data_IF_380706736743
#
_entry.id   IF_380706736743
#
_cell.length_a   1.000
_cell.length_b   1.000
_cell.length_c   1.000
_cell.angle_alpha   90.00
_cell.angle_beta   90.00
_cell.angle_gamma   90.00
#
_symmetry.space_group_name_H-M   'P 1'
#
loop_
_entity.id
_entity.type
_entity.pdbx_description
1 polymer ?
#
# COMPACT_ATOMS: atom_id res chain seq x y z
N UNK A 1 -9.92 -45.64 -21.95
CA UNK A 1 -8.77 -44.24 -21.95
C UNK A 1 -9.24 -43.32 -21.46
N UNK A 2 -8.63 -42.77 -20.03
CA UNK A 2 -9.25 -42.11 -19.15
C UNK A 2 -8.04 -40.61 -20.12
N UNK A 3 -8.34 -39.75 -20.43
CA UNK A 3 -8.26 -38.50 -20.55
C UNK A 3 -7.86 -37.55 -19.40
N UNK A 4 -7.05 -37.58 -18.98
CA UNK A 4 -6.27 -36.75 -17.81
C UNK A 4 -6.21 -35.28 -18.67
N UNK A 5 -7.33 -34.47 -18.20
CA UNK A 5 -7.46 -33.15 -18.43
C UNK A 5 -6.36 -31.98 -17.55
N UNK A 6 -4.95 -32.32 -18.35
CA UNK A 6 -4.05 -31.13 -17.67
C UNK A 6 -4.34 -29.63 -17.41
N UNK A 7 -5.00 -29.39 -16.73
CA UNK A 7 -5.31 -27.85 -16.37
C UNK A 7 -3.31 -27.08 -15.90
N UNK A 8 -3.81 -26.20 -17.39
CA UNK A 8 -2.41 -25.70 -17.10
C UNK A 8 -3.01 -24.57 -16.08
N UNK A 9 -1.95 -24.44 -14.79
CA UNK A 9 -1.93 -22.84 -14.49
C UNK A 9 -1.08 -22.49 -15.10
N UNK A 10 -2.18 -20.85 -15.44
CA UNK A 10 -1.54 -19.74 -16.04
C UNK A 10 -0.56 -19.40 -14.79
N UNK A 11 0.26 -18.92 -14.79
CA UNK A 11 1.00 -17.93 -14.04
C UNK A 11 1.00 -16.55 -15.64
N UNK A 12 0.22 -15.69 -14.66
CA UNK A 12 -0.22 -14.83 -14.59
C UNK A 12 0.92 -13.91 -14.79
N UNK A 13 1.23 -13.35 -15.85
CA UNK A 13 3.16 -12.49 -15.63
C UNK A 13 2.25 -11.65 -15.49
N UNK A 14 3.51 -11.10 -13.44
CA UNK A 14 3.13 -9.99 -12.48
C UNK A 14 3.02 -9.10 -13.91
N UNK A 15 2.46 -7.96 -13.05
CA UNK A 15 2.29 -6.62 -14.27
C UNK A 15 3.46 -5.94 -13.68
N UNK A 16 3.64 -5.13 -14.83
CA UNK A 16 5.07 -4.74 -14.99
C UNK A 16 4.71 -3.18 -14.42
N UNK A 17 5.77 -2.46 -13.77
CA UNK A 17 5.61 -1.00 -13.33
C UNK A 17 5.00 0.02 -14.32
N UNK A 18 5.59 -0.58 -15.75
CA UNK A 18 5.07 0.41 -16.97
C UNK A 18 4.00 0.67 -17.63
N UNK A 19 3.10 -0.12 -16.93
CA UNK A 19 1.83 -0.61 -17.42
C UNK A 19 0.56 0.07 -16.13
N UNK A 20 1.49 0.63 -14.91
CA UNK A 20 0.59 1.69 -14.03
C UNK A 20 -0.19 2.53 -14.66
N UNK A 21 -0.95 3.23 -13.92
CA UNK A 21 -1.18 4.45 -13.99
C UNK A 21 -0.98 5.77 -13.01
N UNK A 22 -1.22 7.24 -12.93
CA UNK A 22 -0.76 8.08 -11.94
C UNK A 22 -2.07 8.50 -11.88
N UNK A 23 -2.39 8.28 -10.47
CA UNK A 23 -3.39 9.38 -9.98
C UNK A 23 -3.09 10.56 -8.99
N UNK A 24 -2.93 11.89 -9.39
CA UNK A 24 -1.84 13.00 -9.06
C UNK A 24 -0.45 12.52 -9.18
N UNK A 25 -0.16 12.53 -10.80
CA UNK A 25 1.07 12.13 -11.41
C UNK A 25 2.32 13.48 -10.84
N UNK A 26 3.11 13.05 -10.28
CA UNK A 26 4.47 14.06 -9.39
C UNK A 26 4.63 15.03 -11.12
N UNK A 27 5.80 16.06 -10.94
CA UNK A 27 6.55 16.45 -12.06
C UNK A 27 7.74 15.85 -12.33
N UNK A 28 7.77 15.35 -11.35
CA UNK A 28 9.42 14.86 -11.73
C UNK A 28 9.56 13.06 -11.38
N UNK A 29 9.54 12.23 -11.90
CA UNK A 29 9.38 10.79 -11.81
C UNK A 29 10.24 9.52 -12.78
N UNK A 30 10.68 8.92 -12.89
CA UNK A 30 11.51 7.71 -13.33
C UNK A 30 11.33 6.39 -12.93
N UNK A 31 11.11 5.35 -13.84
CA UNK A 31 11.33 3.77 -13.74
C UNK A 31 12.41 3.27 -13.86
N UNK A 32 13.31 2.64 -13.80
CA UNK A 32 14.45 2.47 -13.98
C UNK A 32 14.69 0.98 -13.81
N UNK A 33 15.19 0.04 -13.68
CA UNK A 33 15.47 -1.56 -13.68
C UNK A 33 14.52 -2.07 -12.56
N UNK A 34 13.20 -1.55 -13.06
CA UNK A 34 11.69 -2.42 -12.21
C UNK A 34 11.73 -1.13 -10.71
N UNK A 35 12.57 -0.30 -10.59
CA UNK A 35 12.42 1.12 -9.37
C UNK A 35 11.67 1.86 -10.05
N UNK A 36 10.47 2.59 -9.04
CA UNK A 36 10.17 3.61 -9.52
C UNK A 36 10.76 4.90 -8.62
N UNK A 37 11.09 5.46 -8.88
CA UNK A 37 11.69 6.68 -8.27
C UNK A 37 11.00 8.33 -8.19
N UNK A 38 10.36 9.00 -7.53
CA UNK A 38 9.61 10.77 -7.63
C UNK A 38 10.02 11.01 -6.33
N UNK A 39 9.74 12.56 -6.80
CA UNK A 39 10.19 13.86 -6.18
C UNK A 39 8.57 13.87 -5.73
N UNK A 40 8.47 14.31 -4.52
CA UNK A 40 7.13 13.78 -3.91
C UNK A 40 6.32 15.27 -4.02
N UNK A 41 5.60 15.37 -4.87
CA UNK A 41 4.22 16.70 -4.75
C UNK A 41 4.84 17.48 -3.30
N UNK A 42 5.00 18.97 -2.95
CA UNK A 42 4.68 19.56 -1.69
C UNK A 42 3.88 19.29 -1.75
N UNK A 43 3.35 19.82 -0.10
CA UNK A 43 1.90 20.42 0.38
C UNK A 43 1.06 19.36 0.04
N UNK A 44 0.84 18.21 -0.46
CA UNK A 44 0.02 16.97 -0.98
C UNK A 44 0.44 16.05 0.25
N UNK A 45 -1.12 15.98 0.32
CA UNK A 45 -1.56 14.22 1.39
C UNK A 45 -2.69 13.36 1.12
N UNK A 46 -3.20 12.71 1.52
CA UNK A 46 -4.11 11.60 1.74
C UNK A 46 -4.76 12.02 3.12
N UNK A 47 -6.09 12.85 3.43
CA UNK A 47 -6.58 12.92 4.52
C UNK A 47 -8.39 13.29 4.55
N UNK A 48 -8.95 12.84 5.82
CA UNK A 48 -10.25 13.20 5.89
C UNK A 48 -10.74 13.69 6.93
N UNK A 49 -11.49 14.81 7.18
CA UNK A 49 -11.85 15.39 8.09
C UNK A 49 -10.90 15.64 9.71
N UNK A 50 -10.86 13.81 10.09
CA UNK A 50 -10.80 13.44 11.48
C UNK A 50 -9.72 14.94 11.90
N UNK A 51 -9.83 15.04 13.67
CA UNK A 51 -8.74 15.72 14.26
C UNK A 51 -8.75 17.59 13.65
N UNK A 52 -8.19 17.18 12.17
CA UNK A 52 -8.15 18.63 11.61
C UNK A 52 -8.94 19.50 11.15
N UNK A 53 -10.13 18.82 10.85
CA UNK A 53 -11.25 19.53 9.92
C UNK A 53 -11.37 19.84 8.58
N UNK A 54 -9.99 19.35 7.55
CA UNK A 54 -10.16 19.00 6.52
C UNK A 54 -9.80 18.05 5.14
N UNK A 55 -10.25 18.15 4.68
CA UNK A 55 -10.31 17.22 3.30
C UNK A 55 -8.80 17.57 2.22
N UNK A 56 -8.37 16.31 1.80
CA UNK A 56 -7.27 16.89 0.79
C UNK A 56 -6.72 15.19 0.34
N UNK A 57 -6.82 14.93 -0.86
CA UNK A 57 -6.37 14.29 -1.66
C UNK A 57 -5.72 14.27 -3.26
N UNK A 58 -4.50 14.78 -2.69
CA UNK A 58 -3.45 15.45 -3.99
C UNK A 58 -2.39 14.65 -4.03
N UNK A 59 -2.13 14.13 -3.21
CA UNK A 59 -0.48 13.53 -3.39
C UNK A 59 -0.34 12.16 -4.17
N UNK A 60 0.62 11.74 -4.63
CA UNK A 60 0.74 11.09 -5.62
C UNK A 60 0.44 9.91 -5.69
N UNK A 61 0.00 8.93 -6.31
CA UNK A 61 -0.30 7.34 -5.94
C UNK A 61 -0.31 6.87 -7.65
N UNK A 62 0.66 5.76 -7.59
CA UNK A 62 0.85 5.17 -9.16
C UNK A 62 0.07 3.61 -8.46
N UNK A 63 -0.38 3.28 -9.76
CA UNK A 63 -1.27 2.31 -9.23
C UNK A 63 -1.73 1.29 -10.44
N UNK A 64 -1.97 0.27 -9.78
CA UNK A 64 -3.10 -0.74 -10.59
C UNK A 64 -4.30 -1.04 -10.02
N UNK A 65 -5.65 -1.72 -11.12
CA UNK A 65 -6.61 -2.40 -10.22
C UNK A 65 -6.53 -3.62 -10.37
N UNK A 66 -7.01 -4.35 -9.02
CA UNK A 66 -7.13 -5.66 -8.85
C UNK A 66 -8.56 -6.57 -8.39
N UNK A 67 -9.10 -7.21 -8.75
CA UNK A 67 -9.88 -7.71 -8.01
C UNK A 67 -9.92 -9.47 -7.23
N UNK A 68 -10.77 -9.37 -6.62
CA UNK A 68 -10.44 -10.73 -5.58
C UNK A 68 -10.06 -10.75 -4.96
N UNK A 69 -9.34 -11.60 -4.47
CA UNK A 69 -7.96 -11.90 -3.43
C UNK A 69 -6.81 -11.65 -3.94
N UNK A 70 -6.24 -11.01 -3.27
CA UNK A 70 -4.20 -10.75 -3.34
C UNK A 70 -3.66 -10.75 -2.76
N UNK A 71 -1.93 -11.34 -2.70
CA UNK A 71 -1.20 -10.61 -1.89
C UNK A 71 -0.22 -9.55 -2.95
N UNK A 72 -0.08 -8.22 -1.80
CA UNK A 72 0.98 -7.21 -2.59
C UNK A 72 1.79 -7.21 -1.63
N UNK A 73 2.97 -6.66 -2.23
CA UNK A 73 4.36 -6.07 -2.02
C UNK A 73 5.21 -5.42 -2.08
N UNK A 74 5.51 -4.60 -1.72
CA UNK A 74 6.61 -3.48 -1.87
C UNK A 74 7.51 -3.31 -1.16
N UNK A 75 8.88 -2.69 -1.36
CA UNK A 75 10.01 -2.20 -1.06
C UNK A 75 10.01 -0.78 -0.90
N UNK A 76 10.14 -0.14 0.28
CA UNK A 76 10.10 1.35 0.27
C UNK A 76 11.27 2.14 0.94
N UNK A 77 11.70 3.12 0.26
CA UNK A 77 12.48 3.66 0.97
C UNK A 77 12.39 5.29 0.95
N UNK A 78 13.18 6.33 1.64
CA UNK A 78 12.52 7.59 1.01
C UNK A 78 13.51 8.54 1.94
N UNK A 79 13.61 9.70 1.12
CA UNK A 79 14.61 11.12 2.42
C UNK A 79 14.00 11.66 3.06
N UNK A 80 13.18 11.60 3.84
CA UNK A 80 12.24 11.92 4.86
C UNK A 80 12.95 13.28 5.94
N UNK A 81 12.23 14.15 5.72
CA UNK A 81 13.20 15.26 6.09
C UNK A 81 12.25 16.62 7.34
N UNK A 82 10.74 16.07 6.91
CA UNK A 82 9.60 17.21 7.48
C UNK A 82 8.74 16.44 8.09
N UNK A 83 8.11 16.87 8.91
CA UNK A 83 7.08 16.22 9.78
C UNK A 83 5.65 15.90 8.30
N UNK A 84 5.36 14.88 8.62
CA UNK A 84 4.50 14.01 7.61
C UNK A 84 4.80 13.43 6.38
N UNK A 85 6.27 14.05 5.96
CA UNK A 85 6.59 13.04 4.69
C UNK A 85 6.36 11.60 5.15
N UNK A 86 6.08 11.16 3.97
CA UNK A 86 5.52 9.77 4.04
C UNK A 86 5.50 9.48 2.62
N UNK A 87 5.78 7.38 3.17
CA UNK A 87 5.79 6.82 1.39
C UNK A 87 5.63 5.35 2.05
N UNK A 88 4.97 4.89 0.85
CA UNK A 88 4.06 3.45 1.35
C UNK A 88 3.30 2.81 0.27
N UNK A 89 2.75 1.83 0.76
CA UNK A 89 1.40 0.92 -0.28
C UNK A 89 0.27 1.89 0.04
N UNK A 90 -0.58 1.62 -0.63
CA UNK A 90 -1.96 2.20 -0.75
C UNK A 90 -2.92 1.27 -1.71
N UNK A 91 -3.67 0.86 -1.16
CA UNK A 91 -5.22 0.42 -1.25
C UNK A 91 -6.14 1.43 -1.20
N UNK A 92 -7.01 1.76 -2.41
CA UNK A 92 -8.06 2.84 -2.12
C UNK A 92 -8.82 2.40 -3.45
N UNK A 93 -9.97 2.33 -2.70
CA UNK A 93 -11.77 2.04 -3.21
C UNK A 93 -11.68 3.61 -4.17
N UNK A 94 -12.08 4.52 -3.50
CA UNK A 94 -12.39 5.68 -3.81
C UNK A 94 -11.60 6.82 -2.92
N UNK A 95 -12.01 7.84 -3.37
CA UNK A 95 -11.24 9.23 -2.45
C UNK A 95 -12.25 9.19 -1.09
N UNK A 96 -12.98 8.49 -0.88
CA UNK A 96 -13.49 8.36 0.95
C UNK A 96 -12.91 7.32 1.67
N UNK A 97 -12.77 5.89 0.79
CA UNK A 97 -12.63 4.26 1.44
C UNK A 97 -10.82 4.08 0.74
N UNK A 98 -10.11 4.68 1.27
CA UNK A 98 -8.49 3.98 1.26
C UNK A 98 -7.76 4.08 2.48
N UNK A 99 -6.74 3.15 2.25
CA UNK A 99 -5.71 2.65 3.46
C UNK A 99 -4.57 2.92 2.75
N UNK A 100 -3.63 3.97 3.19
CA UNK A 100 -2.26 4.11 3.35
C UNK A 100 -1.98 3.73 3.92
N UNK A 101 -0.45 2.91 3.92
CA UNK A 101 0.42 2.56 5.11
C UNK A 101 1.85 2.73 4.64
N UNK A 102 3.03 2.56 5.43
CA UNK A 102 4.28 2.28 5.78
C UNK A 102 4.94 3.25 6.25
N UNK A 103 6.18 4.43 6.00
CA UNK A 103 6.91 4.83 7.02
C UNK A 103 6.25 6.58 6.61
N UNK A 104 6.31 7.22 7.74
CA UNK A 104 5.87 8.33 8.26
C UNK A 104 6.97 9.07 8.93
N UNK A 105 7.47 10.13 8.86
CA UNK A 105 8.60 11.18 9.71
C UNK A 105 7.21 11.89 10.71
N UNK A 106 7.06 11.58 11.73
CA UNK A 106 6.91 12.65 12.68
C UNK A 106 7.31 12.86 13.88
N UNK A 107 7.15 14.22 14.46
CA UNK A 107 8.64 14.35 15.35
C UNK A 107 9.87 13.88 15.70
N UNK A 108 10.44 13.86 14.50
CA UNK A 108 11.59 13.33 14.36
C UNK A 108 12.23 12.32 13.93
N UNK A 109 11.47 11.54 14.18
CA UNK A 109 11.15 9.95 14.47
C UNK A 109 10.44 9.08 13.17
N UNK A 110 10.92 8.16 12.57
CA UNK A 110 10.94 7.77 11.45
C UNK A 110 9.49 6.26 12.25
N UNK A 111 7.82 6.17 11.61
CA UNK A 111 7.22 5.74 12.65
C UNK A 111 6.81 4.72 11.45
N UNK A 112 6.39 3.32 11.78
CA UNK A 112 5.35 2.55 10.95
C UNK A 112 3.87 2.90 10.68
N UNK A 113 2.87 3.60 10.20
CA UNK A 113 1.48 4.06 10.00
C UNK A 113 1.34 3.45 8.64
N UNK A 114 -0.12 3.22 9.58
CA UNK A 114 -1.17 3.14 9.07
C UNK A 114 -2.07 4.15 8.80
N UNK A 115 -3.04 4.69 7.97
CA UNK A 115 -4.25 5.60 7.58
C UNK A 115 -5.36 4.66 7.18
N UNK A 116 -6.11 4.27 8.23
CA UNK A 116 -7.39 3.65 7.10
C UNK A 116 -8.73 4.50 7.16
N UNK A 117 -9.12 5.25 5.84
CA UNK A 117 -10.11 6.10 5.97
C UNK A 117 -11.72 5.33 5.09
N UNK A 118 -12.45 5.94 6.20
CA UNK A 118 -14.18 5.54 5.79
C UNK A 118 -14.41 6.31 6.33
N UNK A 119 -14.44 7.28 5.14
CA UNK A 119 -15.51 8.68 5.13
C UNK A 119 -14.41 9.71 5.62
N UNK A 120 -14.28 9.10 7.55
CA UNK A 120 -13.32 9.96 8.03
C UNK A 120 -11.99 8.93 8.05
N UNK A 121 -10.47 9.58 8.53
CA UNK A 121 -9.49 9.08 8.53
C UNK A 121 -9.22 8.57 10.01
N UNK A 122 -8.71 7.42 10.05
CA UNK A 122 -8.42 6.94 11.66
C UNK A 122 -7.01 6.47 11.59
N UNK A 123 -5.76 6.91 12.08
CA UNK A 123 -4.20 6.90 11.97
C UNK A 123 -4.33 6.36 13.13
N UNK A 124 -2.89 5.61 12.57
CA UNK A 124 -1.98 4.32 13.69
C UNK A 124 -0.51 4.37 13.23
N UNK A 125 0.35 4.78 14.41
CA UNK A 125 1.74 4.63 14.06
C UNK A 125 2.23 4.24 15.48
N UNK A 126 3.52 3.47 14.66
CA UNK A 126 4.60 2.80 15.82
C UNK A 126 6.04 3.66 15.41
N UNK A 127 6.53 4.26 16.45
CA UNK A 127 7.79 5.30 16.75
C UNK A 127 8.97 3.79 16.23
N UNK A 128 9.79 3.99 15.48
CA UNK A 128 10.94 3.06 15.51
C UNK A 128 11.94 3.33 16.42
N UNK A 129 12.49 2.93 16.72
CA UNK A 129 13.91 3.18 17.82
C UNK A 129 15.26 3.46 17.25
N UNK A 130 14.83 3.43 15.72
CA UNK A 130 16.16 3.96 14.94
C UNK A 130 15.55 4.59 13.30
N UNK A 131 16.31 5.34 12.59
CA UNK A 131 16.07 5.32 10.81
C UNK A 131 16.38 4.38 10.49
N UNK A 132 15.81 3.97 9.08
CA UNK A 132 15.42 2.93 8.52
C UNK A 132 15.74 3.02 7.00
N UNK A 133 16.89 2.40 6.38
CA UNK A 133 16.97 2.81 4.65
C UNK A 133 16.07 2.85 3.66
N UNK A 134 15.34 1.35 4.18
CA UNK A 134 14.40 0.94 3.75
C UNK A 134 13.20 -0.30 4.62
N UNK A 135 12.02 0.01 3.83
CA UNK A 135 11.01 -1.17 4.48
C UNK A 135 9.95 -1.97 3.96
N UNK A 136 9.83 -2.91 3.96
CA UNK A 136 8.63 -3.87 3.38
C UNK A 136 7.61 -3.89 3.74
N UNK A 137 6.46 -3.22 3.18
CA UNK A 137 5.14 -3.25 3.09
C UNK A 137 4.15 -4.64 2.25
N UNK A 138 3.31 -5.35 3.15
CA UNK A 138 2.81 -6.44 2.40
C UNK A 138 1.63 -6.15 3.04
N UNK A 139 0.55 -6.15 2.15
CA UNK A 139 -0.89 -6.42 2.12
C UNK A 139 -1.64 -7.63 1.68
N UNK A 140 -2.55 -7.73 1.94
CA UNK A 140 -2.98 -9.40 2.00
C UNK A 140 -4.55 -8.91 2.16
N UNK A 141 -5.32 -9.44 1.13
CA UNK A 141 -6.09 -8.84 0.89
C UNK A 141 -7.18 -10.31 1.09
N UNK A 142 -8.22 -10.66 1.86
CA UNK A 142 -9.29 -11.92 2.52
C UNK A 142 -10.33 -11.48 2.47
N UNK A 143 -11.02 -11.83 1.20
CA UNK A 143 -12.71 -11.46 1.85
C UNK A 143 -12.93 -10.06 1.93
N UNK A 144 -13.03 -9.63 3.18
CA UNK A 144 -13.81 -8.25 3.37
C UNK A 144 -12.85 -7.80 4.19
N UNK A 145 -11.25 -8.10 4.26
CA UNK A 145 -10.60 -7.48 4.83
C UNK A 145 -8.97 -7.68 4.45
N UNK A 146 -8.16 -6.45 4.78
CA UNK A 146 -6.87 -6.28 4.31
C UNK A 146 -5.93 -6.19 5.86
N UNK A 147 -5.36 -7.55 5.63
CA UNK A 147 -4.02 -7.64 6.65
C UNK A 147 -2.85 -6.65 6.14
N UNK A 148 -2.09 -6.24 7.10
CA UNK A 148 -0.93 -5.09 6.60
C UNK A 148 0.33 -5.90 7.75
N UNK A 149 1.09 -5.63 7.29
CA UNK A 149 2.25 -6.47 7.00
C UNK A 149 4.00 -5.60 7.35
N UNK A 150 4.23 -5.27 7.79
CA UNK A 150 5.64 -4.95 7.54
C UNK A 150 6.88 -5.96 7.64
N UNK A 151 8.00 -5.66 7.26
CA UNK A 151 9.61 -6.31 7.55
C UNK A 151 10.59 -5.20 6.92
N UNK A 152 11.66 -5.88 8.04
CA UNK A 152 13.11 -5.37 7.50
C UNK A 152 14.13 -6.24 6.58
N UNK A 153 13.44 -7.45 6.26
CA UNK A 153 14.35 -7.96 5.66
C UNK A 153 13.45 -8.80 4.21
N UNK A 154 12.43 -8.91 4.43
CA UNK A 154 11.70 -9.50 3.50
C UNK A 154 11.69 -11.04 3.59
N UNK A 155 11.58 -11.07 4.83
CA UNK A 155 11.57 -12.89 5.48
C UNK A 155 10.55 -12.71 6.59
N UNK A 156 10.90 -12.41 8.06
CA UNK A 156 10.09 -12.41 8.65
C UNK A 156 9.02 -10.62 8.63
N UNK A 157 8.11 -10.81 8.58
CA UNK A 157 6.80 -10.31 8.43
C UNK A 157 5.76 -10.09 10.04
N UNK A 158 5.68 -8.75 10.21
CA UNK A 158 5.26 -8.77 11.50
C UNK A 158 3.71 -7.72 11.19
N UNK A 159 2.20 -8.29 11.79
CA UNK A 159 1.04 -7.53 11.22
C UNK A 159 1.05 -6.38 12.18
N UNK A 160 0.62 -5.06 11.61
CA UNK A 160 0.47 -4.09 11.95
C UNK A 160 -0.67 -3.66 12.06
N UNK A 161 -1.79 -3.80 11.21
CA UNK A 161 -3.02 -3.59 10.94
C UNK A 161 -4.06 -5.00 10.39
N UNK A 162 -5.12 -4.85 10.54
CA UNK A 162 -6.41 -5.48 9.95
C UNK A 162 -7.38 -4.74 9.89
N UNK A 163 -7.81 -4.60 8.89
CA UNK A 163 -8.24 -3.22 8.40
C UNK A 163 -9.94 -3.97 7.50
N UNK A 164 -10.86 -3.89 7.85
CA UNK A 164 -12.49 -3.47 6.94
C UNK A 164 -12.35 -3.24 5.50
N UNK A 165 -12.62 -3.89 4.43
CA UNK A 165 -12.49 -3.04 3.22
C UNK A 165 -13.84 -3.53 2.33
N UNK A 166 -14.53 -3.14 1.81
CA UNK A 166 -15.90 -3.41 1.03
C UNK A 166 -15.21 -4.86 0.11
N UNK A 167 -15.95 -5.76 -0.01
CA UNK A 167 -15.75 -7.03 -0.50
C UNK A 167 -16.19 -7.28 -2.01
N UNK A 168 -15.75 -8.15 -2.64
CA UNK A 168 -16.18 -7.63 -4.24
C UNK A 168 -15.98 -6.51 -5.08
N UNK A 169 -15.37 -5.51 -5.03
CA UNK A 169 -14.89 -4.28 -5.55
C UNK A 169 -13.75 -4.56 -5.66
N UNK A 170 -13.13 -3.97 -7.61
CA UNK A 170 -11.70 -3.94 -7.56
C UNK A 170 -11.51 -3.13 -6.87
N UNK A 171 -9.71 -2.65 -6.37
CA UNK A 171 -9.26 -1.66 -5.54
C UNK A 171 -8.46 -1.42 -6.64
N UNK A 172 -8.09 0.08 -6.02
CA UNK A 172 -6.86 0.62 -6.91
C UNK A 172 -5.80 -0.05 -5.83
N UNK A 173 -4.44 -0.71 -6.16
CA UNK A 173 -3.32 -0.65 -5.53
C UNK A 173 -1.89 -0.72 -5.98
N UNK A 174 -1.19 0.16 -4.98
CA UNK A 174 0.05 0.60 -5.68
C UNK A 174 0.79 0.80 -4.68
N UNK A 175 2.16 2.15 -5.40
CA UNK A 175 2.71 2.96 -4.16
C UNK A 175 2.36 4.44 -4.22
N UNK A 176 2.41 5.12 -2.98
CA UNK A 176 1.99 6.25 -2.68
C UNK A 176 3.34 7.31 -1.71
N UNK A 177 3.18 8.18 -2.30
CA UNK A 177 4.06 9.29 -0.96
C UNK A 177 3.40 10.60 -0.97
N UNK A 178 3.76 11.40 0.27
CA UNK A 178 3.07 12.62 0.32
C UNK A 178 3.97 13.29 1.30
N UNK A 179 3.87 14.91 1.40
CA UNK A 179 4.75 15.47 1.78
C UNK A 179 3.68 16.94 2.31
N UNK A 180 3.12 17.09 3.04
CA UNK A 180 2.40 17.94 3.54
C UNK A 180 2.74 18.79 4.50
N UNK A 181 3.75 19.08 5.06
CA UNK A 181 4.30 20.40 5.26
C UNK A 181 5.60 20.38 4.78
N UNK A 182 5.99 20.00 4.03
CA UNK A 182 7.68 20.01 3.05
C UNK A 182 7.56 20.43 1.41
N UNK A 183 8.97 20.63 1.07
CA UNK A 183 8.98 21.10 0.00
C UNK A 183 9.21 19.87 -1.12
N UNK A 184 8.70 18.93 -0.75
CA UNK A 184 9.11 17.70 -1.53
C UNK A 184 10.55 16.91 -1.00
N UNK A 185 10.65 15.53 -1.19
CA UNK A 185 11.49 14.64 -0.95
C UNK A 185 11.35 13.41 -1.79
N UNK A 186 12.75 12.84 -2.05
CA UNK A 186 12.58 11.61 -2.86
C UNK A 186 12.39 10.59 -2.43
N UNK A 187 11.53 10.18 -2.60
CA UNK A 187 10.70 8.55 -2.33
C UNK A 187 11.11 7.48 -3.80
N UNK A 188 11.36 6.48 -3.28
CA UNK A 188 11.77 4.95 -3.91
C UNK A 188 10.94 4.09 -3.81
N UNK A 189 10.76 3.12 -4.75
CA UNK A 189 10.02 1.91 -4.35
C UNK A 189 10.51 1.04 -5.50
N UNK A 190 11.08 -0.81 -4.88
CA UNK A 190 10.68 -2.04 -5.69
C UNK A 190 10.48 -3.03 -5.27
N UNK A 191 10.39 -3.95 -6.20
CA UNK A 191 9.91 -5.23 -6.08
C UNK A 191 8.15 -5.10 -5.96
N UNK A 192 7.67 -4.09 -6.25
CA UNK A 192 6.53 -3.89 -6.34
C UNK A 192 5.87 -5.24 -7.24
N UNK A 193 5.20 -6.17 -6.46
CA UNK A 193 4.56 -7.16 -7.17
C UNK A 193 2.94 -7.34 -6.57
N UNK A 194 1.99 -7.89 -7.45
CA UNK A 194 0.39 -8.02 -6.98
C UNK A 194 0.53 -9.95 -7.21
N UNK A 195 0.14 -10.61 -6.30
CA UNK A 195 0.06 -12.20 -6.61
C UNK A 195 -1.41 -12.59 -6.54
N UNK A 196 -2.24 -12.69 -7.76
CA UNK A 196 -3.59 -13.47 -6.54
C UNK A 196 -3.55 -14.45 -6.27
N UNK A 197 -4.34 -14.79 -5.49
CA UNK A 197 -4.60 -15.49 -4.36
C UNK A 197 -6.18 -16.67 -4.93
N UNK A 198 -6.01 -17.55 -4.48
CA UNK A 198 -7.39 -18.27 -4.94
C UNK A 198 -8.68 -17.40 -3.64
N UNK A 199 -9.64 -17.19 -4.37
CA UNK A 199 -10.85 -16.63 -3.75
C UNK A 199 -11.80 -17.59 -2.37
N UNK A 200 -11.64 -17.08 -1.25
CA UNK A 200 -11.83 -17.80 -0.25
C UNK A 200 -13.81 -17.44 0.24
N UNK A 201 -14.61 -18.13 0.26
CA UNK A 201 -16.07 -18.45 0.84
C UNK A 201 -15.91 -18.16 2.38
N UNK A 202 -16.22 -17.03 2.92
CA UNK A 202 -16.33 -17.30 4.20
C UNK A 202 -16.51 -18.31 5.26
N UNK A 203 -17.63 -18.98 4.44
CA UNK A 203 -17.57 -20.41 5.43
C UNK A 203 -16.73 -21.41 5.19
N UNK A 204 -16.35 -21.40 4.20
CA UNK A 204 -15.16 -22.22 3.76
C UNK A 204 -13.65 -21.36 4.56
N UNK A 205 -13.23 -20.48 4.92
CA UNK A 205 -12.51 -20.11 5.14
C UNK A 205 -12.34 -20.25 7.23
N UNK A 206 -14.02 -20.13 7.74
CA UNK A 206 -14.44 -20.08 9.33
C UNK A 206 -14.09 -22.01 9.32
N UNK A 207 -14.46 -22.29 8.59
CA UNK A 207 -13.51 -24.45 8.73
C UNK A 207 -12.56 -24.26 9.08
N UNK A 208 -11.52 -23.64 8.21
CA UNK A 208 -10.28 -23.84 8.71
C UNK A 208 -9.06 -23.09 9.46
N UNK A 209 -10.27 -22.45 10.22
CA UNK A 209 -9.64 -20.96 11.19
C UNK A 209 -10.34 -21.01 12.44
N UNK A 210 -11.40 -21.84 12.64
CA UNK A 210 -12.02 -22.14 13.70
C UNK A 210 -11.40 -23.20 15.04
N UNK A 211 -10.66 -22.28 15.67
CA UNK A 211 -10.31 -23.50 17.28
C UNK A 211 -10.84 -23.49 18.00
#
# INVERSE_FOLDING_TARGET
MIWAVLASAQIMSGQTLEKMNWYNEPSDWSINGGKLTMNVTPNSDYWRISHYGFTVDDAPFYYAEYGGEFEAKVKVSGDYKVRFDQAGMMIRLDHENYIKTGIEFVDGKYNLSTVVTHKTSDWSVIALDRPVDYIWIKAVRRLDAIEIFYSFDDKEYHMMRNAWVEANHPVKIGMFAACPDGNGFEATFSDFKVTHLPDKVRSEWLKTHAE
#
